data_IF_345190729385
#
_entry.id   IF_345190729385
#
_cell.length_a   1.000
_cell.length_b   1.000
_cell.length_c   1.000
_cell.angle_alpha   90.00
_cell.angle_beta   90.00
_cell.angle_gamma   90.00
#
_symmetry.space_group_name_H-M   'P 1'
#
loop_
_entity.id
_entity.type
_entity.pdbx_description
1 polymer ?
#
# COMPACT_ATOMS: atom_id res chain seq x y z
N UNK A 1 3.02 9.54 4.99
CA UNK A 1 2.66 8.57 4.56
C UNK A 1 2.34 9.02 2.63
N UNK A 2 3.28 8.66 1.77
CA UNK A 2 3.37 8.99 1.09
C UNK A 2 2.08 8.54 0.10
N UNK A 3 0.86 8.88 -0.57
CA UNK A 3 -0.19 7.56 -0.98
C UNK A 3 0.44 7.44 -2.48
N UNK A 4 1.18 7.97 -3.38
CA UNK A 4 1.99 7.47 -4.47
C UNK A 4 2.66 6.56 -4.33
N UNK A 5 4.14 6.87 -3.60
CA UNK A 5 4.51 5.71 -3.12
C UNK A 5 3.37 4.25 -2.56
N UNK A 6 2.71 4.17 -1.68
CA UNK A 6 1.54 3.26 -1.85
C UNK A 6 0.81 2.60 -2.58
N UNK A 7 1.05 3.47 -3.39
CA UNK A 7 -0.06 3.08 -4.64
C UNK A 7 0.74 2.22 -5.42
N UNK A 8 2.00 2.50 -6.07
CA UNK A 8 2.87 2.17 -6.44
C UNK A 8 3.60 0.26 -6.01
N UNK A 9 3.60 0.58 -4.45
CA UNK A 9 3.64 -0.20 -3.98
C UNK A 9 2.48 -2.07 -4.52
N UNK A 10 1.14 -1.16 -4.14
CA UNK A 10 0.23 -1.97 -4.35
C UNK A 10 -0.09 -2.92 -5.79
N UNK A 11 0.96 -1.71 -6.60
CA UNK A 11 0.43 -2.31 -8.03
C UNK A 11 1.61 -3.37 -8.14
N UNK A 12 3.19 -3.38 -7.38
CA UNK A 12 3.87 -4.17 -7.85
C UNK A 12 3.27 -5.55 -6.99
N UNK A 13 2.93 -5.71 -5.72
CA UNK A 13 2.32 -6.35 -4.80
C UNK A 13 1.17 -7.12 -5.91
N UNK A 14 0.45 -6.91 -6.38
CA UNK A 14 -0.46 -7.09 -7.24
C UNK A 14 0.33 -8.06 -8.73
N UNK A 15 1.59 -7.58 -9.04
CA UNK A 15 1.43 -7.99 -10.57
C UNK A 15 0.69 -8.50 -11.52
N UNK A 16 1.10 -9.21 -11.99
CA UNK A 16 0.38 -9.96 -12.94
C UNK A 16 -1.77 -9.94 -12.98
N UNK A 17 -2.14 -10.01 -11.81
CA UNK A 17 -3.91 -10.09 -11.44
C UNK A 17 -4.07 -8.83 -11.43
N UNK A 18 -5.63 -9.01 -12.04
CA UNK A 18 -6.00 -7.71 -12.04
C UNK A 18 -6.81 -7.24 -11.14
N UNK A 19 -6.96 -6.03 -10.96
CA UNK A 19 -7.84 -5.06 -9.71
C UNK A 19 -9.04 -5.86 -9.36
N UNK A 20 -9.88 -6.30 -10.48
CA UNK A 20 -10.99 -7.38 -9.95
C UNK A 20 -10.45 -8.39 -9.15
N UNK A 21 -9.90 -9.16 -9.53
CA UNK A 21 -9.34 -10.38 -8.77
C UNK A 21 -8.85 -10.07 -6.95
N UNK A 22 -8.10 -9.19 -7.20
CA UNK A 22 -7.55 -8.66 -5.86
C UNK A 22 -8.41 -8.12 -5.03
N UNK A 23 -9.45 -6.96 -5.92
CA UNK A 23 -10.54 -6.61 -5.39
C UNK A 23 -11.53 -7.28 -4.43
N UNK A 24 -12.03 -8.44 -5.02
CA UNK A 24 -12.65 -9.48 -4.51
C UNK A 24 -12.36 -10.72 -3.70
N UNK A 25 -10.95 -10.99 -3.62
CA UNK A 25 -10.31 -11.61 -2.39
C UNK A 25 -10.09 -10.74 -1.00
N UNK A 26 -9.31 -9.27 -1.40
CA UNK A 26 -9.80 -8.52 -0.26
C UNK A 26 -11.29 -8.39 0.59
N UNK A 27 -12.28 -8.42 -0.51
CA UNK A 27 -13.34 -7.94 0.25
C UNK A 27 -13.69 -6.42 -0.49
N UNK A 28 -12.96 -6.13 -1.43
CA UNK A 28 -13.01 -4.19 -1.37
C UNK A 28 -14.08 -3.93 -3.05
N UNK A 29 -14.13 -2.71 -3.51
CA UNK A 29 -14.73 -2.48 -4.80
C UNK A 29 -13.15 -2.08 -5.47
N UNK A 30 -13.68 -2.81 -6.69
CA UNK A 30 -12.44 -2.60 -7.75
C UNK A 30 -12.11 -1.20 -7.74
N UNK A 31 -12.75 -0.27 -7.84
CA UNK A 31 -12.56 1.25 -8.01
C UNK A 31 -11.73 1.35 -6.61
N UNK A 32 -11.95 1.11 -5.30
CA UNK A 32 -11.16 1.21 -4.15
C UNK A 32 -9.79 0.79 -4.57
N UNK A 33 -9.52 -0.25 -4.70
CA UNK A 33 -8.06 -1.03 -5.14
C UNK A 33 -7.91 0.28 -6.45
N UNK A 34 -8.20 0.45 -7.29
CA UNK A 34 -8.01 1.12 -8.67
C UNK A 34 -7.10 2.88 -7.71
N UNK A 35 -8.20 3.51 -6.85
CA UNK A 35 -7.90 4.35 -6.27
C UNK A 35 -6.77 4.60 -5.36
N UNK A 36 -6.55 3.43 -4.69
CA UNK A 36 -5.41 3.24 -4.26
C UNK A 36 -3.95 3.03 -5.10
N UNK A 37 -4.02 2.23 -5.89
CA UNK A 37 -2.90 2.09 -6.72
C UNK A 37 -2.32 3.26 -7.33
N UNK A 38 -3.44 4.45 -7.75
CA UNK A 38 -3.03 5.32 -8.18
C UNK A 38 -2.52 6.58 -7.55
N UNK A 39 -2.74 6.26 -5.95
CA UNK A 39 -2.32 6.91 -5.13
C UNK A 39 -3.11 8.13 -4.37
N UNK A 40 -4.29 7.90 -5.38
CA UNK A 40 -5.85 9.56 -4.87
C UNK A 40 -5.81 9.10 -3.72
N UNK A 41 -6.11 8.26 -3.22
CA UNK A 41 -6.88 7.77 -1.45
C UNK A 41 -5.92 6.99 -0.75
N UNK A 42 -5.84 6.38 0.52
CA UNK A 42 -5.31 6.01 1.14
C UNK A 42 -5.72 5.05 2.03
N UNK A 43 -6.00 3.62 2.28
CA UNK A 43 -6.84 2.95 2.77
C UNK A 43 -7.15 2.77 3.96
N UNK A 44 -8.29 2.49 4.44
CA UNK A 44 -8.43 2.52 6.09
C UNK A 44 -7.45 1.08 6.79
N UNK A 45 -7.15 1.39 7.91
CA UNK A 45 -6.64 0.55 8.74
C UNK A 45 -6.84 -1.12 9.22
N UNK A 46 -8.22 -1.14 8.88
CA UNK A 46 -9.25 -2.28 8.24
C UNK A 46 -8.74 -2.76 7.14
N UNK A 47 -8.85 -1.78 5.89
CA UNK A 47 -7.96 -2.75 4.62
C UNK A 47 -6.61 -2.49 4.65
N UNK A 48 -5.82 -1.77 5.32
CA UNK A 48 -4.17 -2.28 5.29
C UNK A 48 -4.40 -3.56 5.80
N UNK A 49 -4.79 -3.99 6.96
CA UNK A 49 -5.05 -5.44 7.16
C UNK A 49 -5.06 -6.46 6.40
N UNK A 50 -6.09 -6.62 5.96
CA UNK A 50 -6.72 -7.28 4.65
C UNK A 50 -5.54 -7.34 3.53
N UNK A 51 -5.16 -6.01 2.89
CA UNK A 51 -3.78 -5.99 1.79
C UNK A 51 -2.34 -6.60 2.34
N UNK A 52 -2.66 -6.47 3.56
CA UNK A 52 -1.41 -7.00 4.10
C UNK A 52 -1.57 -8.90 4.60
N UNK A 53 -2.64 -8.94 5.03
CA UNK A 53 -3.01 -10.28 5.22
C UNK A 53 -2.52 -10.92 3.77
N UNK A 54 -3.38 -10.46 3.06
CA UNK A 54 -3.42 -11.17 1.38
C UNK A 54 -2.63 -11.31 0.40
N UNK A 55 -1.39 -10.13 0.93
CA UNK A 55 -0.39 -10.22 0.08
C UNK A 55 0.93 -10.67 0.85
N UNK A 56 0.43 -11.42 2.33
CA UNK A 56 1.55 -11.90 2.96
C UNK A 56 3.01 -11.22 3.76
N UNK A 57 2.07 -9.68 3.85
CA UNK A 57 3.14 -8.95 4.44
C UNK A 57 2.69 -8.24 5.49
N UNK A 58 3.38 -7.29 6.01
CA UNK A 58 3.15 -6.39 7.35
C UNK A 58 2.89 -5.14 7.29
N UNK A 59 1.47 -4.56 7.90
CA UNK A 59 1.50 -3.13 7.60
C UNK A 59 2.53 -1.94 7.36
N UNK A 60 3.51 -2.45 7.94
CA UNK A 60 4.38 -1.64 8.09
C UNK A 60 4.88 -1.47 6.53
N UNK A 61 5.49 -3.16 6.45
CA UNK A 61 6.11 -2.72 5.13
C UNK A 61 5.53 -2.21 3.96
N UNK A 62 4.56 -2.66 3.40
CA UNK A 62 3.23 -1.90 2.56
C UNK A 62 2.79 -0.49 2.88
N UNK A 63 2.86 -0.02 3.90
CA UNK A 63 2.51 1.46 4.32
C UNK A 63 3.19 2.48 4.71
N UNK A 64 4.35 2.19 5.49
CA UNK A 64 5.07 2.81 6.13
C UNK A 64 6.73 2.76 5.87
N UNK A 65 7.32 2.09 4.66
CA UNK A 65 7.82 1.60 4.61
C UNK A 65 9.01 3.35 4.05
N UNK A 66 9.64 3.46 5.56
CA UNK A 66 10.11 4.85 5.72
C UNK A 66 11.45 5.27 4.48
N UNK A 67 11.48 6.79 4.00
CA UNK A 67 12.60 7.33 3.47
C UNK A 67 12.54 7.35 5.20
N UNK A 68 13.76 6.84 5.59
CA UNK A 68 14.62 7.15 6.84
C UNK A 68 14.98 8.27 7.03
N UNK A 69 14.57 9.19 7.67
CA UNK A 69 15.27 10.77 7.90
C UNK A 69 16.68 10.56 8.50
N UNK A 70 17.64 10.12 7.28
CA UNK A 70 18.83 10.05 8.13
C UNK A 70 19.30 11.89 7.84
N UNK A 71 18.75 12.77 8.76
CA UNK A 71 19.51 14.60 8.80
C UNK A 71 19.49 14.11 10.28
N UNK A 72 19.98 13.64 10.76
CA UNK A 72 20.13 14.03 12.44
C UNK A 72 22.04 13.16 12.89
N UNK A 73 22.46 13.96 12.12
CA UNK A 73 23.93 13.63 11.95
C UNK A 73 24.75 15.01 12.23
N UNK A 74 25.21 15.65 13.42
CA UNK A 74 25.88 16.36 13.72
C UNK A 74 27.16 17.03 12.89
N UNK A 75 26.87 17.84 12.47
CA UNK A 75 28.00 19.27 12.29
C UNK A 75 28.31 19.64 13.56
N UNK A 76 29.55 19.54 13.88
CA UNK A 76 30.24 20.16 14.89
C UNK A 76 30.62 21.53 14.38
#
# INVERSE_FOLDING_TARGET
>A
MDSKKIGAMLTVLRGDRTQKEVAEEVGISISALAMYEKGHRIPRDEIKLRLAAYYGKSVQKIFFSSECHETGQSKL
#
